data_IF_496088517336
#
_entry.id   IF_496088517336
#
_cell.length_a   1.000
_cell.length_b   1.000
_cell.length_c   1.000
_cell.angle_alpha   90.00
_cell.angle_beta   90.00
_cell.angle_gamma   90.00
#
_symmetry.space_group_name_H-M   'P 1'
#
loop_
_entity.id
_entity.type
_entity.pdbx_description
1 polymer ?
#
# COMPACT_ATOMS: atom_id res chain seq x y z
N UNK A 1 -57.00 16.47 -32.30
CA UNK A 1 -55.82 16.03 -32.18
C UNK A 1 -54.86 16.88 -30.57
N UNK A 2 -55.13 15.45 -29.42
CA UNK A 2 -54.15 16.07 -27.87
C UNK A 2 -52.60 15.48 -28.28
N UNK A 3 -51.60 16.49 -28.13
CA UNK A 3 -50.71 16.31 -27.95
C UNK A 3 -50.16 16.26 -26.60
N UNK A 4 -49.38 14.98 -26.30
CA UNK A 4 -49.31 14.98 -24.69
C UNK A 4 -47.95 15.45 -24.75
N UNK A 5 -47.32 16.30 -24.29
CA UNK A 5 -45.75 16.23 -23.89
C UNK A 5 -45.73 15.79 -22.54
N UNK A 6 -44.68 14.92 -23.05
CA UNK A 6 -44.01 14.40 -21.63
C UNK A 6 -42.98 14.73 -21.24
N UNK A 7 -42.64 15.73 -19.90
CA UNK A 7 -41.86 16.22 -19.21
C UNK A 7 -40.99 15.24 -18.82
N UNK A 8 -39.93 14.73 -18.83
CA UNK A 8 -38.62 13.90 -18.08
C UNK A 8 -38.77 14.54 -16.91
N UNK A 9 -38.57 14.45 -15.88
CA UNK A 9 -37.83 14.35 -14.16
C UNK A 9 -36.98 14.71 -14.53
N UNK A 10 -35.90 15.74 -14.25
CA UNK A 10 -34.51 16.51 -14.33
C UNK A 10 -33.73 14.74 -13.10
N UNK A 11 -34.23 14.05 -12.74
CA UNK A 11 -32.94 13.12 -11.76
C UNK A 11 -32.80 12.38 -12.65
N UNK A 12 -33.39 11.47 -13.90
CA UNK A 12 -33.49 10.89 -14.71
C UNK A 12 -32.45 11.30 -15.87
N UNK A 13 -32.41 12.48 -15.86
CA UNK A 13 -31.31 13.03 -16.97
C UNK A 13 -29.91 12.93 -16.30
N UNK A 14 -29.30 13.33 -14.94
CA UNK A 14 -28.81 13.49 -14.25
C UNK A 14 -28.00 11.84 -14.14
N UNK A 15 -28.76 10.84 -14.11
CA UNK A 15 -28.40 9.67 -14.15
C UNK A 15 -27.53 8.89 -15.36
N UNK A 16 -27.98 9.47 -16.56
CA UNK A 16 -27.81 9.55 -17.68
C UNK A 16 -26.12 9.52 -18.29
N UNK A 17 -26.12 11.44 -17.55
CA UNK A 17 -25.26 11.62 -17.73
C UNK A 17 -23.66 11.50 -17.56
N UNK A 18 -24.53 10.67 -15.85
CA UNK A 18 -22.96 10.12 -14.85
C UNK A 18 -22.70 8.82 -15.44
N UNK A 19 -23.53 7.85 -16.22
CA UNK A 19 -23.76 6.72 -16.25
C UNK A 19 -22.67 6.63 -17.80
N UNK A 20 -22.93 8.31 -19.07
CA UNK A 20 -22.21 7.91 -20.10
C UNK A 20 -21.10 8.73 -20.02
N UNK A 21 -20.56 9.47 -18.77
CA UNK A 21 -19.47 10.28 -18.69
C UNK A 21 -18.06 8.71 -17.85
N UNK A 22 -19.36 8.62 -17.42
CA UNK A 22 -17.96 7.09 -15.93
C UNK A 22 -17.87 6.00 -17.49
N UNK A 23 -18.36 5.48 -18.83
CA UNK A 23 -18.54 4.81 -19.88
C UNK A 23 -17.48 5.56 -20.85
N UNK A 24 -17.40 6.62 -20.72
CA UNK A 24 -16.25 7.30 -21.91
C UNK A 24 -14.84 7.37 -21.57
N UNK A 25 -15.03 7.57 -20.06
CA UNK A 25 -13.44 7.94 -19.35
C UNK A 25 -13.06 6.27 -19.22
N UNK A 26 -13.42 5.07 -19.26
CA UNK A 26 -13.26 3.51 -19.10
C UNK A 26 -12.36 2.94 -20.68
N UNK A 27 -13.26 3.61 -22.00
CA UNK A 27 -12.96 3.63 -23.44
C UNK A 27 -11.69 5.09 -23.67
N UNK A 28 -11.43 5.60 -22.73
CA UNK A 28 -10.23 6.79 -23.42
C UNK A 28 -9.15 6.65 -22.69
N UNK A 29 -9.07 5.24 -21.43
CA UNK A 29 -7.43 4.89 -20.83
C UNK A 29 -7.87 3.38 -21.57
N UNK A 30 -8.16 2.60 -21.82
CA UNK A 30 -8.24 1.14 -22.58
C UNK A 30 -7.59 1.78 -24.22
N UNK A 31 -7.36 3.12 -25.00
CA UNK A 31 -7.15 3.53 -26.60
C UNK A 31 -5.98 3.86 -26.02
N UNK A 32 -5.28 4.53 -24.81
CA UNK A 32 -3.86 5.03 -24.53
C UNK A 32 -3.10 3.70 -23.75
N UNK A 33 -3.44 2.91 -23.43
CA UNK A 33 -2.66 1.56 -22.74
C UNK A 33 -2.71 0.79 -24.29
N UNK A 34 -3.47 0.76 -25.47
CA UNK A 34 -2.77 0.32 -26.46
C UNK A 34 -1.77 1.21 -27.32
N UNK A 35 -1.92 2.55 -27.65
CA UNK A 35 -0.92 3.05 -28.01
C UNK A 35 0.72 3.07 -27.34
N UNK A 36 0.73 2.65 -26.23
CA UNK A 36 2.25 2.45 -25.65
C UNK A 36 2.58 1.29 -26.34
N UNK A 37 2.04 -0.25 -26.29
CA UNK A 37 2.56 -1.61 -26.51
C UNK A 37 2.95 -1.59 -28.04
N UNK A 38 2.39 -1.00 -28.81
CA UNK A 38 2.75 -0.83 -30.16
C UNK A 38 4.03 -0.02 -30.87
N UNK A 39 4.84 0.26 -29.76
CA UNK A 39 6.43 0.80 -30.49
C UNK A 39 7.39 0.23 -29.65
N UNK A 40 7.17 -1.08 -29.07
CA UNK A 40 8.60 -1.70 -28.28
C UNK A 40 9.03 -2.85 -29.24
N UNK A 41 8.50 -3.26 -30.04
CA UNK A 41 8.57 -3.99 -31.10
C UNK A 41 9.85 -4.08 -32.72
N UNK A 42 10.88 -3.44 -31.89
CA UNK A 42 11.70 -3.61 -32.96
C UNK A 42 13.13 -2.99 -32.19
N UNK A 43 13.95 -3.97 -31.79
CA UNK A 43 15.24 -4.69 -31.88
C UNK A 43 15.57 -6.06 -31.02
N UNK A 44 16.06 -6.72 -32.07
CA UNK A 44 16.51 -7.82 -32.09
C UNK A 44 18.10 -7.99 -31.82
N UNK A 45 18.44 -8.26 -31.06
CA UNK A 45 19.84 -8.89 -30.82
C UNK A 45 20.06 -10.11 -30.40
N UNK A 46 20.59 -11.20 -31.23
CA UNK A 46 20.98 -12.52 -31.41
C UNK A 46 21.98 -12.48 -30.58
N UNK A 47 22.02 -13.38 -29.35
CA UNK A 47 23.23 -13.55 -28.48
C UNK A 47 23.43 -14.96 -27.74
N UNK A 48 23.69 -16.10 -28.74
CA UNK A 48 24.06 -17.22 -27.97
C UNK A 48 25.30 -16.91 -26.76
N UNK A 49 24.68 -17.96 -25.86
CA UNK A 49 25.71 -18.24 -24.76
C UNK A 49 25.57 -19.49 -24.01
N UNK A 50 26.10 -20.16 -24.60
CA UNK A 50 26.10 -21.57 -23.76
C UNK A 50 27.37 -21.95 -22.96
N UNK A 51 27.25 -22.45 -21.58
CA UNK A 51 27.43 -22.47 -20.26
C UNK A 51 26.83 -23.95 -19.77
N UNK A 52 27.36 -24.70 -19.83
CA UNK A 52 27.71 -26.27 -19.61
C UNK A 52 28.23 -26.21 -17.92
N UNK A 53 27.29 -26.70 -16.96
CA UNK A 53 28.26 -26.65 -15.34
C UNK A 53 28.21 -28.41 -15.35
N UNK A 54 28.95 -29.34 -14.83
CA UNK A 54 29.37 -30.51 -14.38
C UNK A 54 29.02 -30.39 -13.16
N UNK A 55 28.59 -31.29 -12.86
CA UNK A 55 28.75 -32.12 -11.32
C UNK A 55 30.10 -32.63 -10.66
N UNK A 56 30.38 -32.32 -9.68
CA UNK A 56 31.08 -33.36 -8.83
C UNK A 56 30.68 -33.58 -7.70
N UNK A 57 30.11 -34.90 -7.68
CA UNK A 57 30.45 -35.44 -5.46
C UNK A 57 31.67 -35.17 -5.37
N UNK A 58 32.55 -35.02 -4.02
CA UNK A 58 32.60 -36.10 -3.16
C UNK A 58 32.97 -35.29 -1.90
N UNK A 59 32.18 -35.63 -0.81
CA UNK A 59 32.73 -36.59 0.72
C UNK A 59 33.84 -35.73 1.60
N UNK A 60 33.25 -35.28 2.61
CA UNK A 60 34.28 -35.70 4.00
C UNK A 60 34.38 -34.78 4.98
N UNK A 61 34.24 -34.73 6.24
CA UNK A 61 35.08 -34.37 7.29
C UNK A 61 35.04 -33.63 8.44
N UNK A 62 33.87 -33.92 9.72
CA UNK A 62 34.24 -33.51 10.82
C UNK A 62 34.35 -31.80 11.40
N UNK A 63 33.99 -32.14 12.32
CA UNK A 63 34.10 -31.58 14.35
C UNK A 63 34.80 -30.00 14.21
N UNK A 64 34.04 -29.36 14.70
CA UNK A 64 34.15 -28.45 15.83
C UNK A 64 32.71 -27.44 16.88
N UNK A 65 32.35 -28.40 17.36
CA UNK A 65 31.31 -26.92 17.90
C UNK A 65 32.33 -26.59 18.98
N UNK A 66 32.06 -24.92 18.89
CA UNK A 66 32.18 -24.89 20.50
C UNK A 66 30.14 -23.68 21.11
N UNK A 67 30.35 -24.01 22.50
CA UNK A 67 29.16 -23.82 22.78
C UNK A 67 29.33 -21.87 23.15
N UNK A 68 28.09 -21.75 22.69
CA UNK A 68 28.36 -19.60 23.45
C UNK A 68 26.92 -19.45 24.10
N UNK A 69 26.55 -19.17 25.11
CA UNK A 69 25.27 -19.43 26.07
C UNK A 69 24.07 -17.86 25.40
N UNK A 70 23.16 -18.21 25.20
CA UNK A 70 22.05 -17.01 25.29
C UNK A 70 23.08 -15.58 25.49
N UNK A 71 22.55 -14.84 24.53
CA UNK A 71 22.09 -13.44 24.79
C UNK A 71 20.72 -13.09 24.53
N UNK A 72 20.11 -13.14 25.05
CA UNK A 72 18.28 -12.73 25.16
C UNK A 72 18.49 -11.25 25.98
N UNK A 73 18.52 -10.10 25.13
CA UNK A 73 18.45 -8.87 25.22
C UNK A 73 16.84 -8.57 24.41
N UNK A 74 16.49 -8.33 26.30
CA UNK A 74 14.96 -7.92 26.41
C UNK A 74 14.90 -6.47 25.91
N UNK A 75 13.60 -6.20 24.61
CA UNK A 75 13.12 -4.95 23.94
C UNK A 75 13.12 -4.03 25.01
N UNK A 76 12.44 -4.45 26.44
CA UNK A 76 12.08 -3.50 27.22
C UNK A 76 13.35 -2.47 28.05
N UNK A 77 13.99 -2.21 27.53
CA UNK A 77 15.35 -0.64 28.17
C UNK A 77 15.80 0.30 27.29
N UNK A 78 14.88 0.09 26.28
CA UNK A 78 14.98 1.68 25.18
C UNK A 78 14.23 2.44 25.94
N UNK A 79 13.06 2.21 26.33
CA UNK A 79 12.28 3.17 26.66
C UNK A 79 12.35 3.72 28.28
N UNK A 80 13.27 3.76 28.60
CA UNK A 80 13.12 4.66 29.84
C UNK A 80 14.27 5.75 30.64
N UNK A 81 14.95 6.04 29.05
CA UNK A 81 15.99 7.18 29.48
C UNK A 81 15.83 7.82 27.82
N UNK A 82 15.18 9.04 27.67
CA UNK A 82 15.36 10.10 27.30
C UNK A 82 13.58 10.94 27.70
N UNK A 83 14.00 11.49 28.82
CA UNK A 83 12.48 12.04 29.03
C UNK A 83 13.02 13.87 29.34
N UNK A 84 14.01 13.93 28.98
CA UNK A 84 14.16 15.45 30.23
C UNK A 84 15.03 16.17 28.87
N UNK A 85 14.79 16.88 28.09
CA UNK A 85 15.51 18.28 27.70
C UNK A 85 15.31 17.95 26.01
N UNK A 86 14.48 18.98 25.14
CA UNK A 86 15.10 19.99 24.32
C UNK A 86 14.26 20.93 23.52
N UNK A 87 14.29 21.93 24.04
CA UNK A 87 13.27 23.27 23.14
C UNK A 87 13.45 23.09 21.83
N UNK A 88 12.43 24.09 21.59
CA UNK A 88 12.06 24.14 20.11
C UNK A 88 12.79 25.74 20.05
N UNK A 89 13.41 25.53 18.69
CA UNK A 89 13.53 27.34 18.05
C UNK A 89 13.14 27.20 16.43
N UNK A 90 12.10 27.75 15.89
CA UNK A 90 11.62 27.85 14.79
C UNK A 90 12.48 29.33 13.85
N UNK A 91 12.71 28.83 12.86
CA UNK A 91 13.32 29.65 11.79
C UNK A 91 12.36 29.04 10.57
N UNK A 92 11.92 30.51 10.53
CA UNK A 92 10.55 30.24 9.10
C UNK A 92 11.86 30.85 8.28
N UNK A 93 11.68 30.58 6.68
CA UNK A 93 12.20 31.39 5.80
C UNK A 93 11.26 31.29 4.13
N UNK A 94 10.90 32.34 4.01
CA UNK A 94 10.11 32.82 2.55
C UNK A 94 10.92 33.25 1.59
N UNK A 95 10.69 32.20 0.32
CA UNK A 95 10.74 32.54 -1.07
C UNK A 95 9.98 32.15 -1.52
N UNK A 96 9.50 33.34 -2.75
CA UNK A 96 8.83 33.80 -3.73
C UNK A 96 8.77 32.90 -5.02
N UNK A 97 7.32 32.76 -5.39
CA UNK A 97 7.40 33.43 -6.99
C UNK A 97 8.42 32.55 -8.23
N UNK A 98 7.42 31.62 -9.05
CA UNK A 98 7.29 32.13 -10.73
C UNK A 98 5.90 31.42 -11.33
N UNK A 99 5.46 31.68 -12.34
CA UNK A 99 4.68 31.28 -12.97
C UNK A 99 4.72 30.56 -14.08
N UNK A 100 3.84 29.32 -14.01
CA UNK A 100 3.24 28.45 -15.39
C UNK A 100 2.08 27.84 -15.02
N UNK A 101 1.64 28.61 -16.23
CA UNK A 101 0.26 28.09 -16.74
C UNK A 101 0.07 26.49 -17.03
N UNK A 102 -0.76 25.91 -16.45
CA UNK A 102 -1.22 24.21 -16.45
C UNK A 102 -2.62 24.25 -15.53
N UNK A 103 -3.72 24.15 -16.33
CA UNK A 103 -5.31 24.06 -16.20
C UNK A 103 -4.68 22.32 -14.94
N UNK A 104 -4.73 22.50 -13.85
CA UNK A 104 -4.30 22.10 -13.02
C UNK A 104 -6.09 21.36 -12.36
N UNK A 105 -6.39 20.37 -12.72
CA UNK A 105 -7.82 20.27 -11.67
C UNK A 105 -7.40 19.71 -10.08
N UNK A 106 -6.96 20.55 -9.29
CA UNK A 106 -6.54 20.54 -8.16
C UNK A 106 -7.29 19.79 -7.28
N UNK A 107 -7.27 19.15 -6.91
CA UNK A 107 -8.01 18.27 -5.46
C UNK A 107 -6.89 19.19 -4.71
N UNK A 108 -7.55 19.90 -3.46
CA UNK A 108 -7.25 20.71 -2.39
C UNK A 108 -6.34 19.63 -1.92
N UNK A 109 -4.84 20.13 -1.72
CA UNK A 109 -4.04 20.01 -0.85
C UNK A 109 -4.71 20.51 0.88
N UNK A 110 -5.29 19.52 1.40
CA UNK A 110 -6.33 19.70 2.77
C UNK A 110 -4.76 20.14 3.72
N UNK A 111 -4.10 20.66 3.25
CA UNK A 111 -2.90 21.27 4.02
C UNK A 111 -3.81 21.74 5.34
N UNK A 112 -3.73 21.40 6.49
CA UNK A 112 -4.22 21.65 7.74
C UNK A 112 -3.34 22.38 7.94
N UNK A 113 -3.52 23.91 8.01
CA UNK A 113 -2.41 24.86 8.95
C UNK A 113 -3.00 24.55 10.53
N UNK A 114 -1.94 24.08 11.20
CA UNK A 114 -1.57 23.49 12.14
C UNK A 114 -1.24 24.69 13.20
N UNK A 115 -2.28 25.66 13.71
CA UNK A 115 -1.95 26.74 14.46
C UNK A 115 -2.07 25.99 16.19
N UNK A 116 -0.19 25.74 16.28
CA UNK A 116 -0.19 25.10 17.82
C UNK A 116 -0.85 25.62 18.97
N UNK A 117 -1.74 24.91 19.32
CA UNK A 117 -1.77 24.50 20.82
C UNK A 117 -2.38 23.34 20.78
N UNK A 118 -1.40 22.58 22.61
CA UNK A 118 -1.60 21.11 23.22
C UNK A 118 -2.66 20.70 23.15
N UNK A 119 -3.76 20.51 22.41
CA UNK A 119 -4.58 19.74 22.64
C UNK A 119 -4.23 18.67 21.58
N UNK A 120 -4.37 17.15 22.52
CA UNK A 120 -4.54 15.88 21.80
C UNK A 120 -5.24 15.64 20.30
N UNK A 121 -5.14 15.39 19.10
CA UNK A 121 -5.33 15.33 18.03
C UNK A 121 -7.15 14.38 17.88
N UNK A 122 -8.19 16.08 17.93
CA UNK A 122 -9.43 15.73 18.48
C UNK A 122 -10.18 16.39 16.84
N UNK A 123 -10.09 15.74 16.42
CA UNK A 123 -10.46 16.37 14.82
C UNK A 123 -10.85 15.46 13.55
N UNK A 124 -11.03 13.86 13.44
CA UNK A 124 -11.14 12.98 12.64
C UNK A 124 -12.67 13.00 13.18
N UNK A 125 -13.61 13.35 12.06
CA UNK A 125 -14.97 12.69 12.73
C UNK A 125 -15.23 11.01 12.51
N UNK A 126 -15.32 10.35 14.07
CA UNK A 126 -15.85 9.20 14.03
C UNK A 126 -17.18 8.99 13.18
N UNK A 127 -17.00 7.31 12.11
CA UNK A 127 -18.21 6.75 11.86
C UNK A 127 -19.12 7.01 12.79
N UNK A 128 -20.49 6.87 12.39
CA UNK A 128 -21.40 6.80 13.38
C UNK A 128 -22.06 5.77 13.99
N UNK A 129 -22.16 5.22 15.10
CA UNK A 129 -22.40 4.02 15.56
C UNK A 129 -23.15 2.79 14.82
N UNK A 130 -24.01 3.03 13.63
CA UNK A 130 -24.77 2.06 12.68
C UNK A 130 -24.40 1.47 12.14
N UNK A 131 -22.74 1.87 11.70
CA UNK A 131 -21.98 1.31 10.84
C UNK A 131 -20.60 0.13 11.05
N UNK A 132 -21.19 -0.27 12.48
CA UNK A 132 -20.07 -1.05 13.16
C UNK A 132 -20.05 -2.66 12.48
N UNK A 133 -21.80 -2.98 11.68
CA UNK A 133 -21.42 -4.16 10.99
C UNK A 133 -20.61 -4.13 9.72
N UNK A 134 -21.09 -2.50 8.73
CA UNK A 134 -19.88 -2.59 7.49
C UNK A 134 -18.48 -2.50 7.83
N UNK A 135 -18.28 -1.77 8.79
CA UNK A 135 -16.78 -1.59 9.04
C UNK A 135 -16.33 -3.01 9.65
N UNK A 136 -17.05 -3.66 9.81
CA UNK A 136 -16.27 -5.44 10.44
C UNK A 136 -16.09 -6.11 8.94
N UNK A 137 -17.11 -6.43 7.69
CA UNK A 137 -17.03 -6.91 6.42
C UNK A 137 -15.71 -6.57 6.29
N UNK A 138 -15.96 -4.84 6.01
CA UNK A 138 -14.44 -3.90 5.51
C UNK A 138 -13.27 -4.78 5.72
N UNK A 139 -13.33 -4.78 7.52
CA UNK A 139 -11.99 -5.11 7.74
C UNK A 139 -11.38 -6.90 7.68
N UNK A 140 -12.62 -7.62 7.34
CA UNK A 140 -12.08 -8.95 6.87
C UNK A 140 -11.65 -9.22 5.13
N UNK A 141 -11.61 -8.08 4.57
CA UNK A 141 -10.92 -8.07 2.98
C UNK A 141 -9.98 -8.17 3.22
N UNK A 142 -9.19 -7.40 4.67
CA UNK A 142 -7.64 -7.32 4.64
C UNK A 142 -7.21 -9.17 5.10
N UNK A 143 -7.99 -10.01 5.35
CA UNK A 143 -7.79 -11.40 5.32
C UNK A 143 -7.57 -11.82 4.16
N UNK A 144 -8.36 -11.86 2.97
CA UNK A 144 -8.90 -12.47 1.47
C UNK A 144 -7.45 -12.20 1.40
N UNK A 145 -7.32 -10.66 1.25
CA UNK A 145 -5.88 -9.93 0.73
C UNK A 145 -4.51 -10.95 1.47
N UNK A 146 -4.69 -10.96 2.43
CA UNK A 146 -3.36 -11.84 2.81
C UNK A 146 -3.56 -13.58 2.83
N UNK A 147 -4.34 -13.81 2.40
CA UNK A 147 -4.64 -15.04 1.47
C UNK A 147 -4.32 -14.77 -0.37
N UNK A 148 -4.83 -14.11 -0.86
CA UNK A 148 -4.44 -13.95 -1.79
C UNK A 148 -2.43 -13.40 -2.31
N UNK A 149 -2.06 -13.04 -1.27
CA UNK A 149 -0.50 -12.67 -1.34
C UNK A 149 0.08 -14.09 -1.24
N UNK A 150 -0.45 -14.99 -0.43
CA UNK A 150 0.22 -16.32 0.25
C UNK A 150 0.28 -16.62 -1.13
N UNK A 151 -0.87 -16.93 -2.03
CA UNK A 151 -1.25 -17.65 -3.36
C UNK A 151 -0.61 -17.25 -4.28
N UNK A 152 -0.32 -16.10 -4.52
CA UNK A 152 0.58 -15.00 -5.43
C UNK A 152 2.29 -16.10 -4.74
N UNK A 153 2.21 -15.57 -3.56
CA UNK A 153 3.93 -16.51 -2.98
C UNK A 153 4.36 -17.85 -3.41
N UNK A 154 3.12 -18.72 -3.87
CA UNK A 154 3.18 -19.69 -4.17
C UNK A 154 2.52 -20.54 -5.09
N UNK A 155 2.06 -19.46 -5.76
CA UNK A 155 2.15 -19.41 -7.56
C UNK A 155 1.06 -20.42 -7.98
N UNK A 156 0.10 -20.15 -7.33
CA UNK A 156 -1.35 -21.56 -7.00
C UNK A 156 -2.31 -20.65 -8.24
N UNK A 157 -1.83 -20.35 -8.99
CA UNK A 157 -2.87 -20.10 -10.20
C UNK A 157 -4.48 -20.49 -10.29
N UNK A 158 -4.44 -21.80 -10.02
CA UNK A 158 -5.71 -22.66 -9.93
C UNK A 158 -6.41 -21.70 -8.48
N UNK A 159 -6.37 -20.91 -7.67
CA UNK A 159 -6.80 -20.28 -6.48
C UNK A 159 -6.80 -18.99 -6.84
N UNK A 160 -5.87 -18.22 -7.56
CA UNK A 160 -5.34 -17.13 -7.69
C UNK A 160 -6.55 -16.41 -9.00
N UNK A 161 -6.90 -17.29 -9.65
CA UNK A 161 -8.15 -16.69 -10.65
C UNK A 161 -9.55 -16.76 -10.01
N UNK A 162 -9.68 -16.85 -8.59
CA UNK A 162 -10.97 -17.04 -8.49
C UNK A 162 -11.29 -15.52 -7.63
N UNK A 163 -10.13 -15.31 -7.19
CA UNK A 163 -10.03 -13.94 -6.02
C UNK A 163 -11.13 -12.28 -6.86
N UNK A 164 -10.34 -12.20 -8.13
CA UNK A 164 -11.01 -11.19 -8.93
C UNK A 164 -12.55 -10.72 -8.81
N UNK A 165 -13.32 -12.05 -8.59
CA UNK A 165 -14.65 -12.42 -8.32
C UNK A 165 -15.48 -12.12 -7.24
N UNK A 166 -14.11 -12.70 -6.01
CA UNK A 166 -14.29 -12.42 -4.58
C UNK A 166 -14.26 -11.05 -4.71
N UNK A 167 -13.56 -10.41 -4.65
CA UNK A 167 -12.95 -8.82 -4.49
C UNK A 167 -14.14 -7.73 -5.24
N UNK A 168 -14.55 -8.05 -6.37
CA UNK A 168 -15.44 -7.62 -6.87
C UNK A 168 -17.14 -7.47 -5.77
N UNK A 169 -17.29 -8.64 -5.25
CA UNK A 169 -18.18 -8.70 -4.49
C UNK A 169 -18.41 -7.44 -2.88
N UNK A 170 -17.57 -7.14 -2.87
CA UNK A 170 -16.91 -6.16 -1.96
C UNK A 170 -16.95 -4.74 -2.29
N UNK A 171 -17.06 -4.49 -3.85
CA UNK A 171 -17.58 -3.11 -4.23
C UNK A 171 -18.91 -2.40 -3.62
N UNK A 172 -19.93 -2.86 -3.68
CA UNK A 172 -21.42 -2.73 -2.83
C UNK A 172 -21.12 -2.50 -1.30
N UNK A 173 -20.66 -3.26 -0.63
CA UNK A 173 -20.02 -3.20 0.89
C UNK A 173 -18.76 -1.45 1.15
N UNK A 174 -18.50 -1.44 0.12
CA UNK A 174 -17.58 -0.75 0.10
C UNK A 174 -17.85 0.89 -0.42
N UNK A 175 -19.01 0.85 -0.81
CA UNK A 175 -19.83 1.93 -1.04
C UNK A 175 -20.92 2.64 -0.33
N UNK A 176 -21.54 1.50 -0.07
CA UNK A 176 -22.74 1.33 1.14
C UNK A 176 -21.76 1.63 2.15
N UNK A 177 -20.89 1.56 2.96
CA UNK A 177 -20.18 2.18 3.88
C UNK A 177 -20.03 3.25 3.64
N UNK A 178 -19.13 3.99 2.47
CA UNK A 178 -18.79 5.42 2.00
C UNK A 178 -20.27 6.66 2.14
N UNK A 179 -20.71 5.88 1.38
CA UNK A 179 -22.79 6.81 1.98
C UNK A 179 -23.20 6.97 2.68
N UNK A 180 -23.07 5.98 3.78
CA UNK A 180 -23.18 5.47 5.18
C UNK A 180 -22.11 6.40 6.23
N UNK A 181 -21.51 6.22 6.34
CA UNK A 181 -20.51 6.82 7.01
C UNK A 181 -20.00 8.03 7.78
N UNK A 182 -20.12 8.79 6.50
CA UNK A 182 -19.96 10.34 6.27
C UNK A 182 -22.01 10.84 5.70
N UNK A 183 -22.75 10.93 6.61
CA UNK A 183 -24.41 11.00 5.79
C UNK A 183 -24.24 12.41 5.56
N UNK A 184 -23.75 13.51 6.16
CA UNK A 184 -24.14 14.73 6.01
C UNK A 184 -23.74 15.65 4.56
N UNK A 185 -24.21 16.85 4.57
CA UNK A 185 -23.49 17.82 3.49
C UNK A 185 -22.81 18.83 3.56
N UNK A 186 -22.01 18.80 4.97
CA UNK A 186 -21.41 19.06 5.22
C UNK A 186 -20.09 19.47 4.15
N UNK A 187 -18.87 20.38 3.89
CA UNK A 187 -17.75 20.51 2.95
C UNK A 187 -17.11 18.88 2.93
N UNK A 188 -16.55 19.17 4.41
CA UNK A 188 -15.50 17.87 5.01
C UNK A 188 -16.42 16.63 4.72
N UNK A 189 -17.90 16.20 5.08
CA UNK A 189 -18.04 14.69 4.55
C UNK A 189 -17.86 14.77 3.14
N UNK A 190 -18.64 16.04 2.17
CA UNK A 190 -18.88 15.49 1.09
C UNK A 190 -17.11 15.29 0.18
N UNK A 191 -16.21 16.01 0.75
CA UNK A 191 -14.65 16.02 0.17
C UNK A 191 -14.31 14.25 0.97
N UNK A 192 -14.32 13.84 1.81
CA UNK A 192 -14.27 12.37 2.52
C UNK A 192 -14.94 11.54 1.66
N UNK A 193 -16.23 11.56 1.46
CA UNK A 193 -16.93 10.53 0.21
C UNK A 193 -16.34 10.72 -1.11
N UNK A 194 -15.80 11.78 -1.22
CA UNK A 194 -15.07 11.89 -2.77
C UNK A 194 -13.75 11.23 -2.94
N UNK A 195 -12.99 11.14 -1.58
CA UNK A 195 -11.44 10.53 -1.25
C UNK A 195 -12.18 9.18 -1.17
N UNK A 196 -12.65 8.63 -0.38
CA UNK A 196 -13.32 6.95 -0.55
C UNK A 196 -13.24 6.24 -1.24
N UNK A 197 -14.67 7.39 -2.59
CA UNK A 197 -14.81 6.78 -3.93
C UNK A 197 -13.65 6.52 -4.69
N UNK A 198 -12.36 7.89 -4.68
CA UNK A 198 -11.81 7.61 -5.31
C UNK A 198 -11.07 6.64 -4.77
N UNK A 199 -10.61 5.99 -4.27
CA UNK A 199 -9.69 4.99 -3.36
C UNK A 199 -10.39 3.89 -3.72
N UNK A 200 -11.21 3.30 -3.90
CA UNK A 200 -12.85 2.32 -4.34
C UNK A 200 -12.53 2.34 -5.81
N UNK A 201 -12.31 3.15 -6.73
CA UNK A 201 -12.39 3.09 -7.60
C UNK A 201 -10.75 2.53 -8.47
N UNK A 202 -9.64 3.21 -7.32
CA UNK A 202 -8.30 3.10 -7.70
C UNK A 202 -8.42 1.23 -7.30
N UNK A 203 -8.79 1.12 -6.21
CA UNK A 203 -8.64 -0.25 -6.13
C UNK A 203 -9.44 -1.26 -7.00
N UNK A 204 -10.31 -1.03 -7.83
CA UNK A 204 -11.15 -1.52 -8.69
C UNK A 204 -10.17 -1.85 -9.91
N UNK A 205 -9.80 -0.41 -9.85
CA UNK A 205 -8.89 -0.62 -11.32
C UNK A 205 -7.78 -1.32 -11.23
N UNK A 206 -7.15 -1.77 -10.22
CA UNK A 206 -6.10 -2.62 -9.61
C UNK A 206 -6.71 -3.86 -9.82
N UNK A 207 -7.77 -4.32 -9.62
CA UNK A 207 -8.73 -5.47 -9.58
C UNK A 207 -8.82 -5.96 -10.99
N UNK A 208 -8.93 -5.29 -11.74
CA UNK A 208 -9.15 -5.26 -13.22
C UNK A 208 -8.02 -5.60 -14.27
N UNK A 209 -6.81 -4.88 -13.32
CA UNK A 209 -4.92 -5.43 -13.69
C UNK A 209 -4.92 -6.86 -12.96
N UNK A 210 -5.08 -7.24 -12.12
CA UNK A 210 -4.77 -8.29 -11.72
C UNK A 210 -5.78 -9.56 -12.38
N UNK A 211 -6.84 -9.38 -12.70
CA UNK A 211 -7.53 -10.08 -13.82
C UNK A 211 -6.84 -10.72 -14.62
N UNK A 212 -6.11 -9.45 -15.23
CA UNK A 212 -5.52 -9.42 -16.74
C UNK A 212 -4.37 -10.30 -16.14
N UNK A 213 -3.26 -10.09 -15.78
CA UNK A 213 -2.17 -10.59 -15.50
C UNK A 213 -2.47 -12.11 -15.13
N UNK A 214 -3.15 -12.45 -14.21
CA UNK A 214 -3.91 -13.56 -13.41
C UNK A 214 -4.05 -14.72 -15.13
N UNK A 215 -5.09 -13.78 -15.85
CA UNK A 215 -5.18 -14.52 -17.05
C UNK A 215 -3.60 -15.12 -18.03
N UNK A 216 -3.12 -14.20 -18.04
CA UNK A 216 -1.63 -14.35 -18.52
C UNK A 216 -0.94 -14.97 -18.06
N UNK A 217 -1.23 -15.69 -16.31
CA UNK A 217 -0.18 -15.90 -15.06
C UNK A 217 1.37 -15.38 -15.35
N UNK A 218 1.18 -13.95 -15.29
CA UNK A 218 2.00 -12.86 -15.41
C UNK A 218 2.20 -12.19 -13.93
N UNK A 219 3.48 -13.11 -13.09
CA UNK A 219 3.78 -13.64 -11.94
C UNK A 219 3.91 -11.72 -11.34
N UNK A 220 4.69 -11.01 -12.35
CA UNK A 220 5.90 -9.67 -11.68
C UNK A 220 3.91 -8.77 -12.03
N UNK A 221 3.40 -8.39 -13.36
CA UNK A 221 2.04 -7.78 -13.25
C UNK A 221 0.81 -8.16 -12.17
N UNK A 222 0.65 -9.41 -11.65
CA UNK A 222 -0.17 -9.67 -10.63
C UNK A 222 0.08 -9.52 -9.49
N UNK A 223 2.19 -9.05 -8.71
CA UNK A 223 2.43 -8.31 -8.20
C UNK A 223 2.44 -6.84 -7.64
N UNK A 224 2.30 -6.32 -8.76
CA UNK A 224 1.75 -4.64 -8.85
C UNK A 224 0.83 -4.67 -8.53
N UNK A 225 -0.34 -5.33 -9.19
CA UNK A 225 -1.56 -5.20 -9.22
C UNK A 225 -2.38 -5.43 -8.00
N UNK A 226 -1.27 -6.47 -6.90
CA UNK A 226 -2.01 -6.72 -5.74
C UNK A 226 -1.15 -5.76 -5.06
N UNK A 227 -0.22 -5.25 -5.48
CA UNK A 227 0.44 -3.66 -4.42
C UNK A 227 -0.25 -2.68 -4.87
N UNK A 228 -0.81 -2.09 -5.63
CA UNK A 228 -1.58 -1.36 -5.93
C UNK A 228 -3.48 -1.41 -5.41
N UNK A 229 -3.86 -2.61 -5.30
CA UNK A 229 -4.59 -2.73 -4.38
C UNK A 229 -4.82 -2.70 -3.30
N UNK A 230 -3.39 -3.46 -2.45
CA UNK A 230 -2.98 -3.36 -0.76
C UNK A 230 -3.15 -1.82 -0.65
N UNK A 231 -2.51 -0.70 -1.52
CA UNK A 231 -2.05 0.57 -1.06
C UNK A 231 -3.34 1.21 -1.01
N UNK A 232 -4.19 1.43 -2.28
CA UNK A 232 -5.78 1.97 -2.23
C UNK A 232 -6.35 1.36 -1.26
N UNK A 233 -6.49 0.04 -0.85
CA UNK A 233 -7.52 -0.33 0.34
C UNK A 233 -7.12 0.04 1.89
N UNK A 234 -5.72 0.44 1.92
CA UNK A 234 -4.67 0.66 3.01
C UNK A 234 -5.46 1.90 3.11
N UNK A 235 -5.05 2.88 2.42
CA UNK A 235 -5.50 4.28 2.44
C UNK A 235 -7.22 4.51 2.54
N UNK A 236 -7.99 3.55 2.10
CA UNK A 236 -9.58 3.71 2.08
C UNK A 236 -9.59 3.35 3.62
N UNK A 237 -9.50 2.47 3.89
CA UNK A 237 -9.03 2.16 5.79
C UNK A 237 -8.81 3.51 6.53
N UNK A 238 -7.53 3.70 6.19
CA UNK A 238 -7.27 5.36 7.08
C UNK A 238 -8.60 6.40 7.08
N UNK A 239 -8.73 6.69 5.76
CA UNK A 239 -9.35 7.76 5.43
C UNK A 239 -11.01 7.39 5.98
N UNK A 240 -10.82 6.39 5.85
CA UNK A 240 -13.00 6.12 6.47
C UNK A 240 -12.65 5.69 7.97
N UNK A 241 -11.55 5.97 8.93
CA UNK A 241 -11.77 5.76 10.15
C UNK A 241 -11.90 4.43 10.72
N UNK A 242 -11.29 3.23 9.51
CA UNK A 242 -11.50 1.94 9.81
C UNK A 242 -10.17 1.32 10.97
N UNK A 243 -9.18 1.74 11.20
CA UNK A 243 -7.79 1.18 11.59
C UNK A 243 -8.57 1.75 13.02
N UNK A 244 -8.33 0.84 14.45
CA UNK A 244 -8.46 0.57 15.63
C UNK A 244 -7.36 1.81 16.65
N UNK A 245 -6.13 2.14 15.94
CA UNK A 245 -5.26 2.93 16.23
C UNK A 245 -5.22 3.73 15.55
N UNK A 246 -4.55 5.07 15.60
CA UNK A 246 -3.86 6.23 14.94
C UNK A 246 -2.19 5.71 15.35
N UNK A 247 -1.01 5.77 14.83
CA UNK A 247 0.09 5.93 15.65
C UNK A 247 0.22 7.71 15.08
N UNK A 248 0.25 8.67 16.39
CA UNK A 248 0.54 10.06 16.43
C UNK A 248 1.80 10.21 16.35
N UNK A 249 2.95 9.51 16.40
CA UNK A 249 4.46 9.47 15.15
C UNK A 249 4.10 9.51 14.35
N UNK A 250 4.95 10.63 13.85
CA UNK A 250 5.04 11.08 12.40
C UNK A 250 6.59 10.34 11.94
N UNK A 251 7.53 10.44 12.27
CA UNK A 251 8.39 9.88 12.54
C UNK A 251 9.31 8.69 13.43
N UNK A 252 10.25 8.27 13.28
CA UNK A 252 10.63 6.85 13.84
C UNK A 252 12.14 7.35 14.09
N UNK A 253 12.53 8.10 12.96
CA UNK A 253 14.16 8.74 12.64
C UNK A 253 14.65 9.51 14.03
N UNK A 254 14.34 10.39 15.23
CA UNK A 254 14.33 10.91 16.00
C UNK A 254 15.34 9.91 17.14
N UNK A 255 14.00 8.92 17.32
CA UNK A 255 14.65 7.38 18.40
C UNK A 255 15.56 6.78 17.91
N UNK A 256 16.60 7.07 16.42
CA UNK A 256 17.52 6.30 15.89
C UNK A 256 18.35 7.17 15.89
N UNK A 257 18.47 8.39 16.64
CA UNK A 257 19.52 9.45 16.19
C UNK A 257 20.38 8.98 17.32
N UNK A 258 21.56 8.90 16.96
CA UNK A 258 23.00 8.09 18.07
C UNK A 258 23.31 6.85 18.11
N UNK A 259 22.25 5.81 17.72
CA UNK A 259 22.04 4.30 17.29
C UNK A 259 23.22 4.10 16.13
N UNK A 260 23.77 3.35 16.18
CA UNK A 260 24.36 3.01 15.28
C UNK A 260 24.41 2.01 14.29
N UNK A 261 24.17 2.22 13.02
CA UNK A 261 23.51 1.77 11.77
C UNK A 261 23.82 0.15 11.91
N UNK A 262 24.84 -0.30 12.84
CA UNK A 262 25.68 -1.90 13.24
C UNK A 262 24.64 -2.50 13.45
N UNK A 263 23.42 -2.05 14.14
CA UNK A 263 22.36 -2.37 15.27
C UNK A 263 21.21 -2.93 14.29
N UNK A 264 21.19 -2.27 13.70
CA UNK A 264 20.27 -2.54 12.11
C UNK A 264 21.09 -3.97 11.18
N UNK A 265 20.73 -5.23 11.34
CA UNK A 265 21.07 -6.26 11.06
C UNK A 265 20.55 -6.37 9.23
N UNK A 266 21.22 -5.63 8.26
CA UNK A 266 20.63 -5.99 6.66
C UNK A 266 21.64 -5.60 5.98
N UNK A 267 21.26 -6.26 4.76
CA UNK A 267 22.58 -6.51 3.62
C UNK A 267 22.38 -4.93 3.19
N UNK A 268 22.75 -4.41 3.01
CA UNK A 268 23.24 -3.33 1.55
C UNK A 268 22.00 -2.99 0.65
N UNK A 269 21.40 -2.16 0.41
CA UNK A 269 20.59 -1.87 -0.24
C UNK A 269 20.94 -1.86 -2.00
N UNK A 270 22.47 -0.97 -2.13
CA UNK A 270 23.12 -0.52 -3.42
C UNK A 270 23.87 -1.89 -3.70
N UNK A 271 23.93 -3.12 -2.87
CA UNK A 271 25.29 -4.02 -3.19
C UNK A 271 24.01 -5.37 -3.86
N UNK A 272 23.17 -5.32 -3.03
CA UNK A 272 21.82 -6.26 -2.84
C UNK A 272 20.47 -5.81 -2.55
N UNK A 273 20.00 -5.30 -3.93
CA UNK A 273 18.33 -4.19 -3.89
C UNK A 273 17.37 -5.74 -3.32
N UNK A 274 16.11 -5.29 -2.53
CA UNK A 274 15.64 -6.02 -2.05
C UNK A 274 14.11 -6.35 -2.93
N UNK A 275 13.70 -7.36 -3.59
CA UNK A 275 13.03 -7.36 -4.37
C UNK A 275 11.88 -8.66 -3.61
N UNK A 276 10.81 -8.49 -4.49
CA UNK A 276 9.51 -9.12 -4.17
C UNK A 276 9.63 -10.23 -3.12
N UNK A 277 8.81 -10.51 -2.83
CA UNK A 277 8.88 -11.55 -1.32
C UNK A 277 9.93 -11.53 -0.80
N UNK A 278 11.01 -10.82 -0.63
CA UNK A 278 12.10 -10.29 0.58
C UNK A 278 11.51 -9.56 1.73
N UNK A 279 12.03 -10.58 2.84
CA UNK A 279 11.74 -9.43 4.03
C UNK A 279 12.97 -8.36 4.00
N UNK A 280 12.23 -7.24 4.82
CA UNK A 280 13.24 -6.13 4.84
C UNK A 280 13.01 -5.64 6.01
N UNK A 281 14.03 -4.13 6.41
CA UNK A 281 13.43 -3.49 7.11
C UNK A 281 14.82 -2.15 6.96
N UNK A 282 13.57 -1.52 7.02
CA UNK A 282 13.56 0.16 6.49
C UNK A 282 14.76 1.03 7.28
N UNK A 283 16.10 1.25 6.48
CA UNK A 283 17.00 1.85 6.78
C UNK A 283 16.71 3.42 7.64
N UNK A 284 15.79 4.08 6.15
CA UNK A 284 15.92 5.54 6.31
C UNK A 284 14.23 5.62 6.45
N UNK A 285 13.89 7.18 6.32
CA UNK A 285 12.67 7.93 6.40
C UNK A 285 11.85 7.36 7.63
N UNK A 286 10.65 8.04 7.59
CA UNK A 286 10.10 8.26 8.87
C UNK A 286 9.32 6.81 9.61
N UNK A 287 9.60 5.63 9.03
CA UNK A 287 9.41 4.47 9.41
C UNK A 287 10.62 3.71 9.71
N UNK A 288 11.92 3.93 9.66
CA UNK A 288 13.38 3.45 10.05
C UNK A 288 13.04 2.60 11.22
N UNK A 289 13.44 1.25 10.93
CA UNK A 289 13.40 0.26 11.59
C UNK A 289 12.47 -0.94 11.74
N UNK A 290 11.18 0.03 11.60
CA UNK A 290 10.16 -0.83 11.24
C UNK A 290 11.02 -2.30 9.64
N UNK A 291 10.23 -3.32 10.36
CA UNK A 291 10.10 -4.26 9.82
C UNK A 291 8.81 -4.62 8.43
N UNK A 292 9.43 -5.45 7.81
CA UNK A 292 8.18 -5.98 6.61
C UNK A 292 8.66 -6.61 5.46
N UNK A 293 7.74 -6.91 4.73
CA UNK A 293 7.65 -7.69 3.22
C UNK A 293 7.75 -6.78 1.53
N UNK A 294 8.32 -7.03 0.91
CA UNK A 294 7.77 -6.10 -0.26
C UNK A 294 7.08 -7.01 -1.20
N UNK A 295 5.96 -6.11 -1.33
CA UNK A 295 5.13 -6.93 -2.02
C UNK A 295 4.69 -6.29 -3.77
N UNK A 296 5.69 -5.22 -3.91
CA UNK A 296 5.33 -5.41 -5.41
C UNK A 296 6.54 -4.23 -5.65
N UNK A 297 7.40 -3.98 -6.87
CA UNK A 297 8.33 -2.91 -7.26
C UNK A 297 7.87 -2.37 -8.58
N UNK A 298 7.49 -0.82 -8.94
CA UNK A 298 6.96 0.22 -9.53
C UNK A 298 7.81 -0.03 -10.85
N UNK A 299 7.55 -0.36 -11.86
CA UNK A 299 8.37 -0.17 -13.34
C UNK A 299 8.40 0.83 -14.10
N UNK A 300 7.43 2.07 -12.98
CA UNK A 300 7.87 3.41 -14.10
C UNK A 300 8.56 4.17 -13.66
N UNK A 301 10.23 3.57 -13.61
CA UNK A 301 11.06 4.25 -13.55
C UNK A 301 11.26 5.17 -11.85
N UNK A 302 10.76 5.15 -11.80
CA UNK A 302 10.60 6.24 -9.97
C UNK A 302 11.33 5.07 -8.75
N UNK A 303 11.88 3.97 -9.41
CA UNK A 303 12.80 3.23 -8.49
C UNK A 303 11.67 3.16 -7.14
N UNK A 304 11.00 3.09 -6.86
CA UNK A 304 10.20 2.81 -5.63
C UNK A 304 9.61 1.81 -5.59
N UNK A 305 9.28 1.23 -4.11
CA UNK A 305 8.73 -0.22 -4.01
C UNK A 305 7.32 0.19 -3.20
N UNK A 306 6.93 -1.29 -3.24
CA UNK A 306 5.35 -1.06 -2.53
C UNK A 306 5.74 -2.07 -0.95
N UNK A 307 5.47 -1.70 0.20
CA UNK A 307 6.81 -2.56 1.41
C UNK A 307 5.02 -2.41 2.26
N UNK A 308 4.77 -4.16 2.60
CA UNK A 308 3.99 -4.40 3.42
C UNK A 308 4.46 -4.24 5.04
N UNK A 309 4.47 -3.48 6.29
CA UNK A 309 5.03 -3.78 7.39
C UNK A 309 4.34 -4.40 8.21
N UNK A 310 4.96 -4.33 8.97
CA UNK A 310 4.83 -5.85 10.03
C UNK A 310 3.46 -5.11 10.90
N UNK A 311 2.48 -6.15 11.47
CA UNK A 311 1.69 -5.36 12.26
C UNK A 311 1.91 -4.65 13.18
N UNK A 312 1.37 -3.11 14.01
CA UNK A 312 1.64 -3.14 15.10
C UNK A 312 0.22 -2.85 15.42
N UNK A 313 -0.01 -3.55 16.75
CA UNK A 313 -1.19 -3.21 17.29
C UNK A 313 -2.15 -3.16 16.39
N UNK A 314 -2.42 -4.47 16.08
CA UNK A 314 -3.29 -5.49 15.32
C UNK A 314 -3.38 -4.68 13.55
N UNK A 315 -2.70 -3.90 13.22
CA UNK A 315 -2.87 -2.75 11.85
C UNK A 315 -1.34 -3.22 11.01
N UNK A 316 -2.05 -3.47 9.87
CA UNK A 316 -1.03 -3.70 8.59
C UNK A 316 -0.78 -2.29 7.86
N UNK A 317 0.18 -1.58 7.07
CA UNK A 317 -0.10 -0.47 6.96
C UNK A 317 0.87 -0.57 5.24
N UNK A 318 0.60 0.05 4.26
CA UNK A 318 1.31 -0.61 2.90
C UNK A 318 1.60 1.05 2.97
N UNK A 319 2.84 1.02 2.41
CA UNK A 319 4.02 2.35 2.62
C UNK A 319 4.39 2.22 0.86
N UNK A 320 4.64 3.38 0.43
CA UNK A 320 5.33 3.44 -1.41
C UNK A 320 6.81 3.65 -0.48
N UNK A 321 8.10 3.49 -0.42
CA UNK A 321 9.32 3.82 0.00
C UNK A 321 10.16 4.25 -1.68
N UNK A 322 11.17 4.68 -1.85
CA UNK A 322 12.14 4.68 -2.33
C UNK A 322 13.07 3.04 -1.81
N UNK A 323 13.49 2.32 -3.21
CA UNK A 323 13.88 0.94 -2.91
C UNK A 323 15.30 1.06 -2.08
N UNK A 324 16.41 2.18 -2.12
CA UNK A 324 17.44 2.48 -1.62
C UNK A 324 16.89 2.13 0.05
N UNK A 325 15.73 2.96 0.55
CA UNK A 325 15.33 2.48 2.00
C UNK A 325 14.87 1.11 2.53
N UNK A 326 14.73 -0.01 1.35
CA UNK A 326 13.69 -0.74 1.91
C UNK A 326 15.23 -1.82 1.64
N UNK A 327 15.75 -2.39 2.94
CA UNK A 327 17.07 -3.06 2.85
C UNK A 327 16.75 -4.55 3.66
N UNK A 328 17.37 -5.90 2.72
CA UNK A 328 16.85 -7.32 3.23
C UNK A 328 17.16 -7.34 4.17
N UNK A 329 16.55 -7.68 4.91
CA UNK A 329 16.60 -7.95 6.75
C UNK A 329 17.90 -9.63 6.50
N UNK A 330 19.10 -9.64 7.32
CA UNK A 330 19.47 -10.51 7.63
C UNK A 330 19.14 -11.45 9.08
N UNK A 331 19.15 -12.52 9.19
CA UNK A 331 18.87 -13.45 10.29
C UNK A 331 17.45 -13.92 10.13
N UNK A 332 17.71 -15.12 11.09
CA UNK A 332 15.83 -15.81 11.88
C UNK A 332 15.98 -14.34 13.16
N UNK A 333 14.37 -14.40 13.00
CA UNK A 333 13.61 -13.75 13.64
C UNK A 333 12.47 -14.16 13.83
N UNK A 334 11.91 -14.32 14.61
CA UNK A 334 10.72 -15.22 15.08
C UNK A 334 9.59 -14.86 14.13
N UNK A 335 8.75 -15.96 13.67
CA UNK A 335 8.16 -15.88 12.59
C UNK A 335 7.39 -14.89 11.69
N UNK A 336 7.72 -14.46 10.82
CA UNK A 336 6.78 -13.53 10.91
C UNK A 336 5.46 -13.20 10.66
N UNK A 337 4.70 -12.29 11.20
CA UNK A 337 3.22 -11.90 11.03
C UNK A 337 2.69 -12.33 9.56
N UNK A 338 3.93 -11.96 8.59
CA UNK A 338 3.72 -12.22 7.03
C UNK A 338 3.42 -13.10 6.54
N UNK A 339 3.96 -14.28 7.63
CA UNK A 339 3.88 -15.74 6.62
C UNK A 339 2.83 -16.26 7.85
N UNK A 340 2.58 -16.13 8.88
CA UNK A 340 1.35 -16.48 10.21
C UNK A 340 0.01 -16.15 9.76
N UNK A 341 -0.04 -16.52 8.40
CA UNK A 341 -1.39 -16.51 7.74
C UNK A 341 -1.52 -17.51 8.30
N UNK A 342 -2.98 -17.56 9.48
CA UNK A 342 -3.78 -18.79 10.11
C UNK A 342 -4.09 -20.00 8.69
N UNK A 343 -3.80 -21.27 8.66
CA UNK A 343 -4.10 -22.00 8.49
C UNK A 343 -5.94 -22.57 8.90
N UNK A 344 -7.22 -21.97 8.25
CA UNK A 344 -8.17 -22.39 8.75
C UNK A 344 -7.93 -23.97 8.62
N UNK A 345 -7.69 -24.63 9.57
CA UNK A 345 -8.02 -26.49 9.74
C UNK A 345 -9.63 -26.77 9.73
#
# INVERSE_FOLDING_TARGET
MNRYHYSMPLTVTCFLIATILFASHSTAFQLACRRSFALSEHRGIEGRFSTRIRSSDDTHGANDAPNNTDIIISRRRVFQRSLYSLGLALAASSSTSERGNTLELGIPNLLLTVDGENRGVKGMPSPTKKTSGLGYKIRSVSKVMDELQRDLMQERWDLVETYPNIFRSYVPILTAYTDSAFPTDIPTDQGLRVALRYEVGRFFASLERLKQATNRRSLDEAYVAYSDMSLHFDRYLRIGGLYTYYDDTISLEPYYEGVSESSLVYVDPKKDPALVRDLIVLREGPDKGRTGIVIGIYPDGSNTCAVKLDRFKGIREIRVVPRTWAAKRLGEQDPDDVFLIPRSS
#
